data_IF_076782331925
#
_entry.id   IF_076782331925
#
_cell.length_a   1.000
_cell.length_b   1.000
_cell.length_c   1.000
_cell.angle_alpha   90.00
_cell.angle_beta   90.00
_cell.angle_gamma   90.00
#
_symmetry.space_group_name_H-M   'P 1'
#
loop_
_entity.id
_entity.type
_entity.pdbx_description
1 polymer ?
#
# COMPACT_ATOMS: atom_id res chain seq x y z
N UNK A 1 -20.13 -40.36 -25.07
CA UNK A 1 -19.72 -40.59 -24.05
C UNK A 1 -20.20 -39.21 -23.61
N UNK A 2 -20.71 -38.79 -22.58
CA UNK A 2 -21.09 -36.94 -22.42
C UNK A 2 -19.83 -37.38 -20.99
N UNK A 3 -19.13 -36.43 -21.08
CA UNK A 3 -18.21 -35.98 -19.76
C UNK A 3 -19.06 -35.61 -18.70
N UNK A 4 -18.88 -35.88 -17.74
CA UNK A 4 -19.44 -35.52 -16.84
C UNK A 4 -19.29 -33.90 -16.14
N UNK A 5 -20.28 -33.63 -15.40
CA UNK A 5 -19.42 -32.18 -15.12
C UNK A 5 -18.27 -31.86 -14.30
N UNK A 6 -17.32 -31.06 -13.73
CA UNK A 6 -16.15 -31.33 -13.23
C UNK A 6 -17.13 -30.63 -11.52
N UNK A 7 -16.65 -31.92 -10.47
CA UNK A 7 -17.80 -31.63 -9.37
C UNK A 7 -16.85 -30.11 -9.08
N UNK A 8 -17.16 -29.87 -7.99
CA UNK A 8 -16.64 -28.34 -7.90
C UNK A 8 -15.82 -28.41 -6.56
N UNK A 9 -15.63 -29.95 -5.89
CA UNK A 9 -14.54 -30.06 -5.52
C UNK A 9 -13.42 -30.35 -6.18
N UNK A 10 -13.44 -29.93 -7.04
CA UNK A 10 -11.35 -29.55 -8.36
C UNK A 10 -11.03 -28.56 -8.34
N UNK A 11 -12.08 -27.76 -8.60
CA UNK A 11 -12.20 -26.10 -9.10
C UNK A 11 -11.06 -25.22 -8.15
N UNK A 12 -9.84 -24.57 -8.76
CA UNK A 12 -9.38 -23.51 -8.07
C UNK A 12 -9.51 -22.29 -9.09
N UNK A 13 -9.46 -21.14 -8.33
CA UNK A 13 -9.33 -20.28 -9.49
C UNK A 13 -8.36 -19.61 -10.29
N UNK A 14 -8.43 -19.18 -10.84
CA UNK A 14 -6.83 -18.94 -11.99
C UNK A 14 -5.91 -18.14 -11.18
N UNK A 15 -4.44 -18.45 -11.37
CA UNK A 15 -3.72 -17.89 -10.49
C UNK A 15 -2.81 -16.86 -11.46
N UNK A 16 -3.26 -16.57 -12.72
CA UNK A 16 -3.06 -15.54 -13.84
C UNK A 16 -4.25 -15.06 -14.30
N UNK A 17 -4.65 -13.85 -13.99
CA UNK A 17 -6.02 -13.19 -14.59
C UNK A 17 -5.85 -12.03 -15.58
N UNK A 18 -5.96 -12.10 -16.89
CA UNK A 18 -5.84 -10.25 -17.58
C UNK A 18 -7.01 -9.57 -17.08
N UNK A 19 -6.78 -8.42 -16.74
CA UNK A 19 -7.54 -7.08 -15.91
C UNK A 19 -7.87 -6.17 -17.95
N UNK A 20 -8.91 -6.91 -18.25
CA UNK A 20 -9.22 -5.94 -19.28
C UNK A 20 -9.33 -4.62 -19.05
N UNK A 21 -10.08 -3.57 -18.51
CA UNK A 21 -9.88 -2.55 -18.41
C UNK A 21 -8.23 -1.88 -18.37
N UNK A 22 -7.48 -2.37 -17.43
CA UNK A 22 -6.03 -2.40 -17.27
C UNK A 22 -5.57 -2.19 -18.22
N UNK A 23 -5.25 -3.81 -19.18
CA UNK A 23 -4.80 -4.04 -20.31
C UNK A 23 -3.39 -4.75 -19.88
N UNK A 24 -3.58 -5.50 -18.65
CA UNK A 24 -2.43 -6.15 -17.74
C UNK A 24 -2.61 -7.51 -17.49
N UNK A 25 -1.64 -8.12 -17.26
CA UNK A 25 -1.70 -9.28 -15.79
C UNK A 25 -1.12 -8.98 -15.07
N UNK A 26 -1.69 -9.85 -14.00
CA UNK A 26 -1.61 -10.51 -12.80
C UNK A 26 -1.43 -11.83 -12.29
N UNK A 27 -0.69 -11.96 -11.27
CA UNK A 27 0.05 -13.45 -11.60
C UNK A 27 0.15 -13.62 -9.98
N UNK A 28 0.08 -15.04 -9.25
CA UNK A 28 0.31 -15.88 -8.41
C UNK A 28 0.42 -15.05 -6.77
N UNK A 29 1.11 -14.79 -6.26
CA UNK A 29 1.45 -13.90 -5.53
C UNK A 29 0.57 -12.70 -5.62
N UNK A 30 1.00 -12.01 -6.29
CA UNK A 30 0.55 -10.67 -6.63
C UNK A 30 -0.97 -10.59 -6.90
N UNK A 31 -1.43 -11.75 -7.86
CA UNK A 31 -3.03 -11.74 -7.85
C UNK A 31 -3.73 -12.07 -6.60
N UNK A 32 -3.17 -12.59 -5.35
CA UNK A 32 -3.61 -12.97 -4.10
C UNK A 32 -3.90 -12.13 -3.63
N UNK A 33 -2.70 -10.73 -3.07
CA UNK A 33 -2.84 -9.57 -2.75
C UNK A 33 -3.97 -8.59 -3.58
N UNK A 34 -3.88 -8.44 -4.35
CA UNK A 34 -4.75 -7.48 -5.46
C UNK A 34 -5.78 -8.17 -4.98
N UNK A 35 -6.47 -9.10 -4.97
CA UNK A 35 -7.67 -9.71 -4.76
C UNK A 35 -8.28 -9.92 -3.25
N UNK A 36 -7.15 -9.55 -2.28
CA UNK A 36 -7.22 -8.85 -0.70
C UNK A 36 -7.75 -7.30 -0.77
N UNK A 37 -7.25 -6.86 -1.60
CA UNK A 37 -7.29 -5.25 -1.18
C UNK A 37 -6.99 -4.53 -2.56
N UNK A 38 -8.27 -4.50 -3.50
CA UNK A 38 -8.33 -3.97 -5.00
C UNK A 38 -8.44 -2.71 -4.56
N UNK A 39 -8.98 -2.08 -3.83
CA UNK A 39 -9.12 -0.96 -3.87
C UNK A 39 -8.12 -0.13 -3.65
N UNK A 40 -6.95 -0.85 -2.75
CA UNK A 40 -5.60 -0.08 -1.82
C UNK A 40 -4.58 -0.28 -3.02
N UNK A 41 -4.82 -1.09 -3.78
CA UNK A 41 -3.33 -1.69 -5.05
C UNK A 41 -4.16 -0.38 -6.26
N UNK A 42 -5.64 -0.71 -6.64
CA UNK A 42 -5.91 -0.24 -7.66
C UNK A 42 -5.85 -1.16 -8.82
N UNK A 43 -5.83 -0.48 -9.93
CA UNK A 43 -5.95 -1.43 -11.35
C UNK A 43 -4.30 -1.32 -11.44
N UNK A 44 -4.01 -2.66 -11.75
CA UNK A 44 -2.42 -2.57 -12.63
C UNK A 44 -1.90 -1.53 -13.89
N UNK A 45 -0.91 -1.03 -13.58
CA UNK A 45 -0.20 -0.15 -14.73
C UNK A 45 0.56 -0.96 -15.68
N UNK A 46 1.73 -2.34 -15.03
CA UNK A 46 2.66 -2.57 -15.81
C UNK A 46 1.88 -4.16 -15.68
N UNK A 47 2.97 -5.17 -16.52
CA UNK A 47 3.20 -6.71 -16.53
C UNK A 47 3.93 -6.54 -15.08
N UNK A 48 4.27 -7.80 -14.74
CA UNK A 48 5.50 -8.62 -13.78
C UNK A 48 6.48 -8.87 -14.21
N UNK A 49 7.91 -7.79 -13.79
CA UNK A 49 9.01 -7.86 -14.32
C UNK A 49 10.23 -7.85 -13.27
N UNK A 50 11.43 -8.54 -13.64
CA UNK A 50 12.18 -8.59 -12.53
C UNK A 50 13.21 -7.24 -12.98
N UNK A 51 13.44 -6.57 -11.52
CA UNK A 51 14.11 -5.02 -11.68
C UNK A 51 15.05 -5.57 -9.77
N UNK A 52 16.08 -4.94 -10.45
CA UNK A 52 17.45 -5.10 -9.01
C UNK A 52 16.75 -3.66 -8.07
N UNK A 53 15.95 -4.35 -6.73
CA UNK A 53 14.97 -3.13 -6.02
C UNK A 53 15.76 -3.78 -4.93
N UNK A 54 15.78 -2.57 -4.07
CA UNK A 54 16.64 -2.25 -2.55
C UNK A 54 15.54 -2.49 -2.04
N UNK A 55 15.00 -3.15 -0.88
CA UNK A 55 13.88 -3.34 0.07
C UNK A 55 14.34 -3.31 1.58
N UNK A 56 14.25 -2.59 2.65
CA UNK A 56 14.28 -2.63 3.86
C UNK A 56 14.41 -4.30 4.75
N UNK A 57 15.42 -4.42 5.33
CA UNK A 57 15.87 -5.23 5.72
C UNK A 57 16.75 -6.86 4.73
N UNK A 58 17.03 -6.25 3.29
CA UNK A 58 16.92 -7.19 2.33
C UNK A 58 18.47 -6.21 1.51
N UNK A 59 18.91 -7.27 1.04
CA UNK A 59 19.99 -7.02 0.06
C UNK A 59 19.51 -6.41 -1.14
N UNK A 60 20.12 -5.37 -2.30
CA UNK A 60 19.71 -5.20 -3.50
C UNK A 60 19.71 -6.46 -4.16
N UNK A 61 18.93 -7.10 -4.85
CA UNK A 61 18.44 -8.03 -5.69
C UNK A 61 17.78 -7.98 -6.80
N UNK A 62 17.90 -8.57 -7.76
CA UNK A 62 16.25 -8.86 -8.98
C UNK A 62 15.33 -9.54 -7.88
N UNK A 63 14.16 -9.20 -8.61
CA UNK A 63 12.98 -9.05 -7.61
C UNK A 63 11.62 -9.33 -8.62
N UNK A 64 11.03 -9.79 -9.28
CA UNK A 64 9.89 -9.55 -9.19
C UNK A 64 8.76 -8.56 -9.05
N UNK A 65 8.17 -7.45 -9.54
CA UNK A 65 7.70 -6.51 -9.22
C UNK A 65 6.68 -5.45 -10.23
N UNK A 66 5.57 -5.04 -9.93
CA UNK A 66 4.46 -4.65 -10.35
C UNK A 66 3.60 -3.30 -9.59
N UNK A 67 3.65 -2.46 -10.98
CA UNK A 67 3.01 -1.30 -10.79
C UNK A 67 1.62 -1.30 -10.53
N UNK A 68 1.29 -0.92 -10.12
CA UNK A 68 -0.63 -0.77 -9.65
C UNK A 68 -0.59 0.94 -9.28
N UNK A 69 -2.45 1.44 -9.70
CA UNK A 69 -2.29 3.02 -9.71
C UNK A 69 -1.98 3.53 -8.30
N UNK A 70 -2.15 2.69 -6.87
CA UNK A 70 -1.44 3.29 -5.88
C UNK A 70 -0.83 2.90 -5.00
N UNK A 71 -0.04 1.85 -5.70
CA UNK A 71 1.37 1.15 -5.02
C UNK A 71 1.99 0.32 -5.70
N UNK A 72 3.14 0.02 -5.47
CA UNK A 72 4.38 -0.88 -6.33
C UNK A 72 4.38 -1.71 -5.54
N UNK A 73 4.25 -3.31 -5.87
CA UNK A 73 4.31 -4.53 -4.96
C UNK A 73 5.66 -5.51 -5.51
N UNK A 74 6.45 -5.71 -4.76
CA UNK A 74 7.67 -6.61 -4.84
C UNK A 74 7.42 -7.71 -4.04
N UNK A 75 8.33 -8.84 -4.78
CA UNK A 75 8.59 -10.28 -4.43
C UNK A 75 9.78 -10.11 -3.84
N UNK A 76 9.84 -10.86 -2.54
CA UNK A 76 11.02 -10.37 -1.26
C UNK A 76 10.87 -12.78 -0.88
N UNK A 77 11.51 -13.48 -1.48
CA UNK A 77 11.73 -14.66 -1.25
C UNK A 77 12.51 -15.15 -0.04
N UNK A 78 13.27 -14.44 0.24
CA UNK A 78 14.27 -14.54 1.39
C UNK A 78 13.17 -14.14 2.78
N UNK A 79 12.35 -13.33 3.03
CA UNK A 79 11.80 -13.17 3.63
C UNK A 79 10.94 -14.69 4.30
N UNK A 80 11.09 -14.58 5.38
CA UNK A 80 10.59 -15.88 6.43
C UNK A 80 9.19 -15.96 6.59
N UNK A 81 8.85 -15.02 6.62
CA UNK A 81 7.16 -14.75 7.10
C UNK A 81 6.22 -14.91 5.65
N UNK A 82 5.56 -15.44 5.11
CA UNK A 82 5.01 -16.38 3.79
C UNK A 82 4.04 -14.94 3.76
N UNK A 83 3.21 -14.54 4.51
CA UNK A 83 2.44 -13.34 4.50
C UNK A 83 3.33 -11.68 4.34
N UNK A 84 4.43 -12.00 4.47
CA UNK A 84 5.43 -11.06 4.45
C UNK A 84 6.25 -10.77 2.91
N UNK A 85 6.54 -12.02 2.50
CA UNK A 85 6.73 -11.96 1.07
C UNK A 85 6.34 -11.13 0.01
N UNK A 86 5.38 -10.71 0.45
CA UNK A 86 5.47 -9.50 -1.01
C UNK A 86 5.42 -8.44 -0.51
N UNK A 87 5.78 -7.52 -0.56
CA UNK A 87 5.82 -6.40 0.17
C UNK A 87 5.25 -5.32 -0.94
N UNK A 88 5.18 -4.00 -0.16
CA UNK A 88 4.39 -2.79 -1.00
C UNK A 88 6.14 -2.07 -0.76
N UNK A 89 6.56 -1.48 -2.35
CA UNK A 89 7.53 -0.60 -2.31
C UNK A 89 7.06 1.05 -1.74
N UNK A 90 8.65 1.73 -0.84
CA UNK A 90 8.05 2.77 -0.30
C UNK A 90 7.83 3.97 -1.19
N UNK A 91 6.73 4.14 -2.05
CA UNK A 91 6.58 4.88 -2.90
C UNK A 91 6.03 6.42 -1.99
N UNK A 92 5.56 6.34 -1.13
CA UNK A 92 4.90 7.18 0.13
C UNK A 92 6.05 8.08 0.09
N UNK A 93 7.43 7.48 0.71
CA UNK A 93 8.56 8.04 1.09
C UNK A 93 9.10 8.66 -0.14
N UNK A 94 9.37 8.11 -1.47
CA UNK A 94 9.53 8.87 -2.47
C UNK A 94 9.00 10.17 -2.37
N UNK A 95 7.43 9.96 -2.51
CA UNK A 95 6.68 11.05 -2.93
C UNK A 95 6.98 11.98 -1.82
N UNK A 96 7.25 12.04 -0.48
CA UNK A 96 7.40 12.66 0.55
C UNK A 96 8.69 13.65 0.44
N UNK A 97 9.53 12.90 -0.15
CA UNK A 97 10.87 13.56 -0.66
C UNK A 97 10.72 14.14 -1.53
N UNK A 98 10.10 14.05 -2.90
CA UNK A 98 9.81 14.86 -4.24
C UNK A 98 9.50 16.08 -3.88
N UNK A 99 8.30 15.78 -2.84
CA UNK A 99 7.33 16.77 -2.52
C UNK A 99 7.63 17.98 -1.13
N UNK A 100 8.88 17.54 -0.59
CA UNK A 100 9.51 18.34 0.25
C UNK A 100 9.59 19.78 0.23
N UNK A 101 10.09 20.13 -1.04
CA UNK A 101 9.91 21.81 -1.27
C UNK A 101 8.50 22.48 -1.13
N UNK A 102 7.54 21.81 -1.42
CA UNK A 102 6.22 22.42 -1.66
C UNK A 102 5.74 22.15 -0.01
N UNK A 103 6.15 20.89 0.41
CA UNK A 103 5.56 20.79 1.83
C UNK A 103 6.11 21.76 2.77
N UNK A 104 7.30 22.53 2.38
CA UNK A 104 7.93 23.24 3.47
C UNK A 104 7.29 24.93 3.73
N UNK A 105 6.39 24.79 2.64
CA UNK A 105 5.13 26.14 2.41
C UNK A 105 4.01 26.41 3.62
N UNK A 106 3.73 24.40 3.89
CA UNK A 106 3.00 24.21 4.76
C UNK A 106 3.58 23.89 6.53
N UNK A 107 2.93 24.75 7.42
CA UNK A 107 2.97 24.71 8.87
C UNK A 107 2.70 23.58 9.38
N UNK A 108 3.21 22.03 9.29
CA UNK A 108 2.95 20.99 9.85
C UNK A 108 3.85 20.65 10.98
N UNK A 109 3.33 20.01 11.88
CA UNK A 109 3.77 19.36 12.73
C UNK A 109 5.07 18.21 12.69
N UNK A 110 6.18 18.54 13.36
CA UNK A 110 7.29 17.69 12.98
C UNK A 110 7.08 16.83 13.65
N UNK A 111 5.88 16.01 14.77
CA UNK A 111 5.90 15.51 15.73
C UNK A 111 4.65 15.76 15.95
N UNK A 112 4.04 14.30 16.17
CA UNK A 112 2.36 14.08 17.03
C UNK A 112 2.21 13.05 18.26
N UNK A 113 1.16 13.54 19.05
CA UNK A 113 0.77 13.24 20.31
C UNK A 113 -1.03 12.82 20.07
N UNK A 114 -0.77 11.84 20.63
CA UNK A 114 -2.58 11.29 20.84
C UNK A 114 -3.33 12.20 21.89
N UNK A 115 -2.51 12.58 23.10
CA UNK A 115 -3.11 13.42 23.67
C UNK A 115 -3.99 12.50 24.62
N UNK A 116 -5.25 12.95 24.96
CA UNK A 116 -5.98 12.14 25.45
C UNK A 116 -7.09 11.86 25.13
N UNK A 117 -6.82 11.31 23.25
CA UNK A 117 -7.59 10.45 22.78
C UNK A 117 -7.45 9.09 22.67
N UNK A 118 -8.52 8.13 22.41
CA UNK A 118 -8.60 6.75 22.97
C UNK A 118 -7.79 6.41 21.36
N UNK A 119 -7.39 4.90 22.11
CA UNK A 119 -6.85 4.46 20.89
C UNK A 119 -7.42 3.62 19.85
N UNK A 120 -8.71 4.40 19.61
CA UNK A 120 -9.94 3.71 18.18
C UNK A 120 -9.76 5.33 17.40
N UNK A 121 -9.26 6.05 17.96
CA UNK A 121 -9.34 7.38 17.68
C UNK A 121 -7.76 8.08 17.19
N UNK A 122 -6.91 8.07 17.89
CA UNK A 122 -5.65 7.97 17.54
C UNK A 122 -4.22 7.04 17.89
N UNK A 123 -3.67 6.83 16.88
CA UNK A 123 -2.65 5.86 16.87
C UNK A 123 -0.92 6.91 16.84
N UNK A 124 -0.25 6.30 17.64
CA UNK A 124 1.06 7.24 17.70
C UNK A 124 1.74 5.72 16.99
N UNK A 125 3.41 6.42 16.19
CA UNK A 125 4.38 5.72 15.80
C UNK A 125 5.05 6.25 16.73
N UNK A 126 6.28 5.18 17.55
CA UNK A 126 7.27 5.76 17.84
C UNK A 126 8.69 5.55 16.94
N UNK A 127 8.74 4.80 15.69
CA UNK A 127 9.37 4.74 15.17
C UNK A 127 9.73 6.04 14.34
N UNK A 128 8.63 6.89 13.94
CA UNK A 128 8.56 7.94 13.19
C UNK A 128 7.99 9.39 14.00
N UNK A 129 7.89 9.24 15.04
CA UNK A 129 7.25 10.44 16.00
C UNK A 129 5.80 11.26 15.55
N UNK A 130 5.24 10.68 14.61
CA UNK A 130 4.20 11.30 14.47
C UNK A 130 2.95 10.04 14.52
N UNK A 131 1.62 10.83 14.65
CA UNK A 131 0.17 9.96 14.78
C UNK A 131 -0.87 9.87 13.30
N UNK A 132 -1.75 8.93 13.10
CA UNK A 132 -2.52 8.85 12.49
C UNK A 132 -3.94 8.78 13.04
N UNK A 133 -4.97 9.57 12.88
CA UNK A 133 -6.20 9.52 13.45
C UNK A 133 -7.40 9.34 12.56
N UNK A 134 -8.33 9.46 13.44
CA UNK A 134 -9.99 9.39 12.58
C UNK A 134 -9.84 8.45 11.37
N UNK A 135 -10.61 9.56 10.66
CA UNK A 135 -10.96 8.35 9.24
C UNK A 135 -9.67 7.30 8.72
N UNK A 136 -8.44 8.40 8.61
CA UNK A 136 -6.95 7.98 8.14
C UNK A 136 -6.67 6.48 9.26
N UNK A 137 -6.80 6.38 10.29
CA UNK A 137 -6.44 5.52 11.52
C UNK A 137 -7.63 4.34 11.10
N UNK A 138 -8.92 4.67 10.77
CA UNK A 138 -9.97 3.54 10.82
C UNK A 138 -9.68 2.54 9.29
N UNK A 139 -9.64 3.61 8.09
CA UNK A 139 -8.65 2.83 7.01
C UNK A 139 -7.31 2.43 6.84
N UNK A 140 -6.29 3.11 7.60
CA UNK A 140 -5.02 2.09 8.20
C UNK A 140 -5.09 1.07 8.61
N UNK A 141 -6.79 0.80 9.66
CA UNK A 141 -6.83 -0.48 10.49
C UNK A 141 -7.68 -1.62 9.61
N UNK A 142 -8.41 -0.95 8.50
CA UNK A 142 -8.80 -1.75 7.70
C UNK A 142 -8.08 -2.47 6.60
N UNK A 143 -7.26 -1.93 6.16
CA UNK A 143 -6.19 -2.58 4.62
C UNK A 143 -4.74 -3.04 5.14
N UNK A 144 -4.73 -3.51 6.73
CA UNK A 144 -3.81 -4.05 6.94
C UNK A 144 -2.50 -3.22 6.69
N UNK A 145 -2.88 -1.59 8.02
CA UNK A 145 -1.63 -0.71 7.55
C UNK A 145 0.02 -0.76 7.84
N UNK A 146 0.50 -1.72 8.94
CA UNK A 146 1.12 -2.17 9.27
C UNK A 146 2.35 -2.59 8.11
N UNK A 147 1.21 -3.65 7.35
CA UNK A 147 2.13 -4.19 6.34
C UNK A 147 1.83 -3.42 4.96
N UNK A 148 1.41 -2.76 4.16
CA UNK A 148 0.56 -2.37 3.20
C UNK A 148 0.65 -0.43 3.50
N UNK A 149 0.08 -0.20 4.12
CA UNK A 149 0.25 1.46 4.43
C UNK A 149 1.86 2.28 4.99
N UNK A 150 2.27 1.25 5.79
CA UNK A 150 3.14 1.72 6.63
C UNK A 150 3.52 2.59 7.79
N UNK A 151 4.51 3.22 8.30
CA UNK A 151 3.80 4.09 9.18
C UNK A 151 3.87 5.44 8.92
N UNK A 152 3.17 6.61 9.54
CA UNK A 152 3.27 8.16 8.69
C UNK A 152 4.10 8.74 9.18
N UNK A 153 5.09 10.23 7.95
CA UNK A 153 6.18 10.45 7.92
C UNK A 153 5.27 11.86 8.04
N UNK A 154 4.33 12.34 8.24
CA UNK A 154 3.52 13.32 8.51
C UNK A 154 2.38 13.52 9.24
N UNK A 155 1.97 14.64 9.95
CA UNK A 155 1.04 14.55 10.24
C UNK A 155 -0.38 14.63 9.18
N UNK A 156 -1.46 14.94 9.80
CA UNK A 156 -2.71 15.10 8.68
C UNK A 156 -2.77 16.40 8.49
N UNK A 157 -2.88 16.82 7.32
CA UNK A 157 -3.06 18.29 6.72
C UNK A 157 -3.86 18.92 5.69
N UNK A 158 -4.09 20.12 5.69
CA UNK A 158 -5.46 20.28 4.24
C UNK A 158 -4.32 20.89 3.55
N UNK A 159 -4.17 20.21 2.36
CA UNK A 159 -3.43 20.46 1.20
C UNK A 159 -4.44 22.04 0.25
N UNK A 160 -3.57 22.66 -0.23
CA UNK A 160 -4.11 23.57 -1.20
C UNK A 160 -5.05 23.46 -2.25
N UNK A 161 -5.44 22.35 -2.70
CA UNK A 161 -6.66 21.82 -3.43
C UNK A 161 -7.77 21.31 -2.93
N UNK A 162 -7.42 21.24 -1.63
CA UNK A 162 -8.50 20.87 -0.50
C UNK A 162 -8.80 19.62 0.05
N UNK A 163 -7.56 18.49 -0.37
CA UNK A 163 -8.11 17.42 0.36
C UNK A 163 -7.18 17.31 1.67
N UNK A 164 -7.56 16.96 3.05
CA UNK A 164 -6.82 16.19 3.83
C UNK A 164 -5.84 15.26 3.64
N UNK A 165 -4.48 15.10 3.66
CA UNK A 165 -3.84 14.69 3.26
C UNK A 165 -2.61 13.94 4.27
N UNK A 166 -2.22 13.04 4.25
CA UNK A 166 -1.29 12.28 5.20
C UNK A 166 0.04 11.44 4.31
N UNK A 167 1.71 11.58 4.38
CA UNK A 167 2.41 11.26 4.17
C UNK A 167 2.12 9.86 4.97
N UNK A 168 2.75 8.53 4.05
CA UNK A 168 3.35 7.11 4.94
C UNK A 168 4.32 6.45 4.44
N UNK A 169 4.83 5.85 4.80
CA UNK A 169 5.85 4.91 4.03
C UNK A 169 5.63 4.51 2.79
N UNK A 170 4.59 3.90 2.58
CA UNK A 170 4.44 3.47 1.21
C UNK A 170 3.16 3.85 0.19
N UNK A 171 2.71 4.86 0.69
CA UNK A 171 1.64 5.72 0.34
C UNK A 171 1.74 6.74 0.40
N UNK A 172 0.57 7.59 0.08
CA UNK A 172 -0.17 9.25 0.10
C UNK A 172 -1.67 9.18 0.52
N UNK A 173 -2.12 8.78 1.39
CA UNK A 173 -3.53 8.85 1.69
C UNK A 173 -3.91 10.47 1.97
N UNK A 174 -5.18 10.41 1.02
CA UNK A 174 -6.15 11.71 0.52
C UNK A 174 -7.63 11.62 0.53
N UNK A 175 -7.83 12.19 1.28
CA UNK A 175 -9.45 12.60 1.60
C UNK A 175 -10.26 13.84 1.44
N UNK A 176 -11.44 13.65 0.91
CA UNK A 176 -12.22 15.24 0.91
C UNK A 176 -13.83 14.72 0.63
N UNK A 177 -14.46 15.10 1.77
CA UNK A 177 -16.04 14.83 1.73
C UNK A 177 -16.64 15.01 0.33
N UNK A 178 -17.09 14.08 -0.19
CA UNK A 178 -18.44 14.43 -1.16
C UNK A 178 -17.62 13.71 -2.32
N UNK A 179 -16.45 13.13 -2.53
CA UNK A 179 -15.72 12.52 -3.78
C UNK A 179 -15.65 11.26 -3.55
#
# INVERSE_FOLDING_TARGET
MVAAPLSAQQWSPPRTVWVEDAGHTIDGYFLDLWRAHPELLGQPITEEWESPIAIGGFERADRYVQYFEHLAIVYVPEESRIEWQVQTLPLGQEAYERDATELSKYSLPKSGSCGTLSSSTCKAFDDTKHTVRNGFLEYWNEHDGARLIGSPLTEEFLSSDGYTTQYFQKMVLRWKAGL
#
